data_IF_549198214421
#
_entry.id   IF_549198214421
#
_cell.length_a   1.000
_cell.length_b   1.000
_cell.length_c   1.000
_cell.angle_alpha   90.00
_cell.angle_beta   90.00
_cell.angle_gamma   90.00
#
_symmetry.space_group_name_H-M   'P 1'
#
loop_
_entity.id
_entity.type
_entity.pdbx_description
1 polymer ?
#
# COMPACT_ATOMS: atom_id res chain seq x y z
N UNK A 1 -29.36 -56.61 48.34
CA UNK A 1 -30.65 -55.71 48.77
C UNK A 1 -30.39 -55.18 47.11
N UNK A 2 -31.69 -54.47 46.77
CA UNK A 2 -31.99 -54.57 44.88
C UNK A 2 -31.66 -52.96 44.46
N UNK A 3 -31.01 -53.62 42.93
CA UNK A 3 -31.48 -53.03 42.37
C UNK A 3 -33.24 -52.17 41.62
N UNK A 4 -33.11 -51.13 40.91
CA UNK A 4 -32.94 -51.52 39.64
C UNK A 4 -32.39 -49.59 38.72
N UNK A 5 -31.81 -50.00 37.63
CA UNK A 5 -32.20 -49.45 36.44
C UNK A 5 -33.54 -48.11 35.53
N UNK A 6 -32.87 -47.44 34.65
CA UNK A 6 -33.32 -48.35 33.48
C UNK A 6 -32.84 -47.05 32.00
N UNK A 7 -32.92 -47.47 30.61
CA UNK A 7 -32.41 -47.00 29.28
C UNK A 7 -33.90 -46.14 28.69
N UNK A 8 -32.99 -45.35 27.61
CA UNK A 8 -33.45 -45.33 26.46
C UNK A 8 -33.18 -44.13 25.60
N UNK A 9 -32.23 -44.24 25.04
CA UNK A 9 -32.75 -44.28 23.47
C UNK A 9 -32.96 -42.91 22.64
N UNK A 10 -32.55 -42.45 21.93
CA UNK A 10 -33.68 -41.24 20.49
C UNK A 10 -33.71 -42.33 19.91
N UNK A 11 -34.37 -41.66 18.19
CA UNK A 11 -33.98 -40.57 17.97
C UNK A 11 -35.03 -39.69 17.14
N UNK A 12 -35.05 -38.48 16.28
CA UNK A 12 -36.10 -38.30 15.44
C UNK A 12 -36.11 -36.59 15.02
N UNK A 13 -35.78 -36.16 13.76
CA UNK A 13 -36.10 -35.11 12.79
C UNK A 13 -37.69 -35.31 12.30
N UNK A 14 -38.35 -34.76 12.21
CA UNK A 14 -38.94 -33.76 10.81
C UNK A 14 -38.70 -32.97 10.23
N UNK A 15 -38.16 -32.78 8.95
CA UNK A 15 -38.69 -31.84 7.84
C UNK A 15 -40.16 -31.34 8.35
N UNK A 16 -39.80 -29.74 7.80
CA UNK A 16 -41.40 -28.63 7.46
C UNK A 16 -40.75 -28.15 6.04
N UNK A 17 -41.82 -28.14 5.75
CA UNK A 17 -41.76 -27.47 3.43
C UNK A 17 -43.32 -26.92 3.95
N UNK A 18 -43.48 -26.04 2.75
CA UNK A 18 -44.56 -25.36 2.11
C UNK A 18 -45.66 -24.22 3.43
N UNK A 19 -46.26 -23.58 2.92
CA UNK A 19 -46.34 -22.61 1.44
C UNK A 19 -46.60 -21.25 1.72
N UNK A 20 -46.95 -20.38 0.80
CA UNK A 20 -48.38 -19.71 0.78
C UNK A 20 -48.11 -18.35 0.79
N UNK A 21 -48.80 -17.52 -0.27
CA UNK A 21 -49.15 -16.36 -0.70
C UNK A 21 -48.53 -14.86 -0.62
N UNK A 22 -48.26 -14.06 -1.40
CA UNK A 22 -49.13 -13.49 -2.69
C UNK A 22 -48.93 -12.02 -2.37
N UNK A 23 -48.91 -11.28 -3.24
CA UNK A 23 -49.25 -9.94 -4.11
C UNK A 23 -48.73 -8.76 -4.12
N UNK A 24 -48.44 -8.17 -5.39
CA UNK A 24 -48.56 -6.78 -5.98
C UNK A 24 -47.45 -5.71 -5.96
N UNK A 25 -46.90 -5.23 -7.08
CA UNK A 25 -46.84 -4.11 -7.73
C UNK A 25 -47.86 -3.51 -8.54
N UNK A 26 -47.61 -2.26 -7.95
CA UNK A 26 -47.40 -1.42 -8.92
C UNK A 26 -46.85 0.10 -8.96
N UNK A 27 -45.83 -0.13 -9.95
CA UNK A 27 -45.21 1.46 -10.39
C UNK A 27 -45.56 3.10 -10.03
N UNK A 28 -44.73 4.15 -10.16
CA UNK A 28 -44.67 5.24 -10.65
C UNK A 28 -44.63 6.40 -9.74
N UNK A 29 -43.54 7.04 -10.38
CA UNK A 29 -44.07 8.63 -10.36
C UNK A 29 -43.48 9.74 -9.09
N UNK A 30 -42.38 10.49 -8.45
CA UNK A 30 -41.47 11.02 -9.70
C UNK A 30 -40.95 12.27 -9.22
N UNK A 31 -40.41 13.03 -10.40
CA UNK A 31 -40.13 14.58 -10.11
C UNK A 31 -39.09 14.89 -8.99
N UNK A 32 -37.90 15.06 -9.74
CA UNK A 32 -37.23 16.49 -9.39
C UNK A 32 -36.04 16.86 -10.53
N UNK A 33 -36.85 18.41 -10.89
CA UNK A 33 -36.25 18.73 -12.44
C UNK A 33 -35.50 20.17 -11.85
N UNK A 34 -34.24 20.37 -11.83
CA UNK A 34 -33.14 21.20 -12.26
C UNK A 34 -32.38 21.27 -12.81
N UNK A 35 -32.08 21.64 -13.78
CA UNK A 35 -31.84 23.40 -14.86
C UNK A 35 -30.74 23.56 -14.90
N UNK A 36 -29.88 23.99 -15.63
CA UNK A 36 -28.22 24.36 -16.08
C UNK A 36 -27.47 23.48 -17.05
N UNK A 37 -27.03 24.07 -18.29
CA UNK A 37 -26.99 24.99 -18.70
C UNK A 37 -25.20 25.17 -19.56
N UNK A 38 -25.46 24.57 -20.72
CA UNK A 38 -24.36 25.34 -21.73
C UNK A 38 -23.24 25.89 -21.23
N UNK A 39 -21.87 24.70 -22.18
CA UNK A 39 -20.81 25.36 -23.05
C UNK A 39 -20.32 24.29 -23.95
N UNK A 40 -20.06 24.84 -24.95
CA UNK A 40 -19.26 24.22 -26.26
C UNK A 40 -18.08 25.13 -26.60
N UNK A 41 -17.37 24.06 -26.41
CA UNK A 41 -15.86 24.07 -27.25
C UNK A 41 -15.38 22.96 -28.01
N UNK A 42 -15.58 22.84 -29.21
CA UNK A 42 -14.14 22.77 -30.23
C UNK A 42 -13.00 22.46 -29.71
N UNK A 43 -12.90 21.02 -29.98
CA UNK A 43 -12.24 20.60 -31.47
C UNK A 43 -10.81 20.39 -32.06
N UNK A 44 -10.43 19.30 -31.94
CA UNK A 44 -8.96 19.49 -32.41
C UNK A 44 -8.90 17.58 -32.92
N UNK A 45 -8.90 17.48 -34.24
CA UNK A 45 -8.87 16.32 -34.86
C UNK A 45 -7.48 16.57 -35.30
N UNK A 46 -6.33 15.59 -35.32
CA UNK A 46 -5.37 15.59 -35.81
C UNK A 46 -5.05 13.89 -35.95
N UNK A 47 -4.94 13.51 -37.52
CA UNK A 47 -5.03 12.25 -38.92
C UNK A 47 -3.97 12.18 -38.52
N UNK A 48 -3.23 10.89 -39.03
CA UNK A 48 -2.46 9.99 -38.62
C UNK A 48 -1.08 9.75 -39.86
N UNK A 49 -0.19 10.04 -39.86
CA UNK A 49 1.15 10.17 -40.14
C UNK A 49 1.90 8.16 -40.94
N UNK A 50 1.81 8.66 -42.48
CA UNK A 50 2.33 7.69 -43.28
C UNK A 50 3.34 8.12 -42.95
N UNK A 51 4.79 6.48 -43.09
CA UNK A 51 5.36 6.30 -43.44
C UNK A 51 6.40 5.23 -43.76
N UNK A 52 5.84 4.74 -44.88
CA UNK A 52 6.50 3.91 -45.54
C UNK A 52 8.24 4.09 -46.23
N UNK A 53 8.98 2.67 -45.90
CA UNK A 53 9.81 3.12 -46.52
C UNK A 53 10.60 1.22 -46.83
N UNK A 54 10.50 0.71 -47.46
CA UNK A 54 11.47 -0.70 -47.55
C UNK A 54 12.70 -0.72 -47.98
N UNK A 55 13.52 -1.75 -47.02
CA UNK A 55 14.29 -2.64 -47.65
C UNK A 55 15.16 -3.56 -46.78
N UNK A 56 15.48 -4.95 -47.50
CA UNK A 56 15.75 -5.79 -46.63
C UNK A 56 17.75 -6.18 -46.77
N UNK A 57 17.71 -6.91 -46.76
CA UNK A 57 18.60 -8.17 -45.69
C UNK A 57 19.75 -8.38 -45.55
N UNK A 58 19.98 -9.25 -44.18
CA UNK A 58 21.33 -10.25 -44.03
C UNK A 58 22.66 -9.30 -43.56
N UNK A 59 22.60 -9.53 -42.32
CA UNK A 59 24.52 -9.94 -41.91
C UNK A 59 24.85 -10.29 -40.63
N UNK A 60 24.68 -11.53 -40.30
CA UNK A 60 25.73 -11.73 -39.00
C UNK A 60 26.52 -11.11 -38.56
N UNK A 61 26.82 -10.98 -36.80
CA UNK A 61 28.27 -11.11 -36.61
C UNK A 61 27.89 -11.51 -34.98
N UNK A 62 28.28 -12.61 -34.47
CA UNK A 62 28.80 -12.56 -32.98
C UNK A 62 29.66 -11.81 -32.41
N UNK A 63 29.25 -11.53 -31.50
CA UNK A 63 29.95 -10.82 -30.34
C UNK A 63 28.83 -11.04 -28.77
N UNK A 64 29.56 -12.02 -28.20
CA UNK A 64 29.70 -11.62 -26.50
C UNK A 64 28.93 -11.12 -25.55
N UNK A 65 28.58 -11.76 -24.53
CA UNK A 65 28.00 -10.75 -23.41
C UNK A 65 29.10 -10.93 -22.45
N UNK A 66 28.79 -9.16 -21.36
CA UNK A 66 30.07 -9.73 -20.12
C UNK A 66 29.02 -10.80 -18.80
N UNK A 67 29.95 -11.76 -18.86
CA UNK A 67 30.23 -12.22 -17.60
C UNK A 67 31.46 -11.74 -16.88
N UNK A 68 30.69 -11.22 -15.57
CA UNK A 68 32.09 -10.67 -14.76
C UNK A 68 31.60 -10.93 -12.92
N UNK A 69 31.35 -12.38 -12.56
CA UNK A 69 31.86 -12.93 -11.53
C UNK A 69 31.96 -12.17 -10.70
N UNK A 70 32.43 -12.48 -9.12
CA UNK A 70 32.51 -11.87 -7.30
C UNK A 70 33.65 -11.68 -7.06
N UNK A 71 33.42 -10.81 -6.34
CA UNK A 71 34.47 -10.12 -5.40
C UNK A 71 34.69 -10.36 -4.31
N UNK A 72 35.42 -11.79 -3.72
CA UNK A 72 35.57 -12.29 -2.20
C UNK A 72 37.12 -10.61 -2.14
N UNK A 73 37.44 -10.92 -0.70
CA UNK A 73 38.61 -10.77 -0.18
C UNK A 73 38.63 -9.66 0.57
N UNK A 74 38.71 -9.26 1.82
CA UNK A 74 39.37 -8.53 2.73
C UNK A 74 40.35 -7.18 2.56
N UNK A 75 40.27 -6.46 3.74
CA UNK A 75 40.93 -6.79 4.65
C UNK A 75 40.67 -5.02 5.45
N UNK A 76 41.11 -5.04 6.58
CA UNK A 76 41.55 -4.56 7.41
C UNK A 76 40.58 -2.88 8.19
N UNK A 77 40.77 -2.83 9.64
CA UNK A 77 40.43 -1.58 10.54
C UNK A 77 39.33 -0.80 10.47
N UNK A 78 39.08 -1.00 12.10
CA UNK A 78 39.36 -0.66 13.07
C UNK A 78 38.40 -1.28 14.33
N UNK A 79 38.87 -1.53 15.53
CA UNK A 79 38.41 -2.80 16.78
C UNK A 79 38.32 -0.86 17.34
N UNK A 80 38.13 -0.67 18.66
CA UNK A 80 37.91 -1.70 19.42
C UNK A 80 36.85 -1.97 20.81
N UNK A 81 36.17 -3.30 21.04
CA UNK A 81 35.22 -3.66 21.78
C UNK A 81 35.52 -2.82 23.56
N UNK A 82 33.89 -2.40 23.84
CA UNK A 82 33.58 -1.64 25.01
C UNK A 82 34.39 -2.60 26.20
N UNK A 83 35.15 -2.40 26.88
CA UNK A 83 35.98 -3.24 28.11
C UNK A 83 35.82 -2.28 29.68
N UNK A 84 35.07 -1.98 30.23
CA UNK A 84 35.22 -1.76 31.55
C UNK A 84 35.05 -2.44 33.02
N UNK A 85 36.36 -3.14 33.04
CA UNK A 85 36.15 -4.03 34.17
C UNK A 85 36.33 -2.80 35.18
N UNK A 86 35.32 -2.68 36.33
CA UNK A 86 35.59 -1.51 37.46
C UNK A 86 35.80 -2.04 38.82
N UNK A 87 37.09 -2.01 39.33
CA UNK A 87 37.18 -2.55 40.66
C UNK A 87 37.79 -1.05 41.05
N UNK A 88 37.16 -0.29 42.25
CA UNK A 88 37.82 0.66 42.96
C UNK A 88 36.87 1.10 44.13
N UNK A 89 36.93 0.62 45.34
CA UNK A 89 37.50 1.50 46.38
C UNK A 89 36.77 2.57 47.27
N UNK A 90 36.68 2.47 47.87
CA UNK A 90 35.83 3.16 49.36
C UNK A 90 35.26 2.53 50.43
N UNK A 91 35.78 2.81 51.59
CA UNK A 91 36.84 4.12 52.09
C UNK A 91 36.87 3.10 53.67
N UNK A 92 38.63 4.13 53.82
CA UNK A 92 38.82 4.07 55.15
C UNK A 92 38.46 5.17 55.94
N UNK A 93 37.60 5.28 57.36
CA UNK A 93 37.51 6.21 58.37
C UNK A 93 36.78 5.47 59.42
N UNK A 94 37.60 5.36 60.76
CA UNK A 94 38.54 6.23 61.34
C UNK A 94 39.00 5.62 62.49
N UNK A 95 40.08 7.09 62.83
CA UNK A 95 41.14 6.52 63.78
C UNK A 95 40.57 6.71 65.37
N UNK A 96 41.52 6.30 67.11
CA UNK A 96 40.85 6.46 67.61
C UNK A 96 41.44 8.23 67.96
N UNK A 97 40.46 8.76 69.36
CA UNK A 97 40.91 9.39 69.99
C UNK A 97 40.98 9.72 71.40
N UNK A 98 41.88 10.03 71.84
CA UNK A 98 42.22 10.19 73.09
C UNK A 98 40.85 11.48 73.82
N UNK A 99 40.62 11.04 74.99
CA UNK A 99 40.24 11.76 75.97
C UNK A 99 41.28 11.45 77.25
N UNK A 100 42.05 12.09 77.84
CA UNK A 100 42.50 13.05 78.77
C UNK A 100 41.35 13.59 80.34
N UNK A 101 41.85 13.89 80.82
CA UNK A 101 41.51 14.14 82.33
C UNK A 101 42.39 13.53 83.89
N UNK A 102 43.47 14.03 84.37
CA UNK A 102 43.75 15.10 84.80
C UNK A 102 44.56 15.33 86.24
N UNK A 103 46.01 15.70 85.80
CA UNK A 103 47.05 15.77 87.05
C UNK A 103 46.81 16.73 87.81
N UNK A 104 46.63 17.34 88.84
CA UNK A 104 46.40 18.31 89.92
C UNK A 104 47.11 18.52 91.01
N UNK A 105 47.83 18.87 90.44
CA UNK A 105 49.44 19.95 90.83
C UNK A 105 49.12 20.78 92.10
N UNK A 106 49.30 20.79 93.19
CA UNK A 106 48.91 21.64 94.04
C UNK A 106 50.45 22.44 95.11
N UNK A 107 51.21 22.94 94.26
CA UNK A 107 51.94 24.08 94.93
C UNK A 107 51.73 25.36 95.34
N UNK A 108 51.73 25.14 96.78
CA UNK A 108 51.03 26.45 97.55
C UNK A 108 50.85 26.77 98.58
N UNK A 109 51.53 25.76 99.75
CA UNK A 109 50.90 26.19 101.25
C UNK A 109 52.54 25.98 102.58
N UNK A 110 53.26 26.54 101.62
CA UNK A 110 54.94 26.64 102.29
C UNK A 110 55.19 27.73 103.72
N UNK A 111 54.02 28.54 103.37
CA UNK A 111 54.32 29.76 104.66
C UNK A 111 53.36 30.04 105.37
N UNK A 112 52.24 28.82 105.52
CA UNK A 112 51.01 28.60 106.46
C UNK A 112 51.75 28.05 107.67
N UNK A 113 52.15 26.78 107.55
CA UNK A 113 52.85 25.82 108.09
C UNK A 113 53.69 26.33 109.15
N UNK A 114 54.98 27.07 108.68
CA UNK A 114 56.00 28.18 109.55
C UNK A 114 54.93 28.83 110.64
N UNK A 115 53.76 29.68 110.40
CA UNK A 115 52.83 30.60 111.64
C UNK A 115 52.43 29.26 112.34
N UNK A 116 51.63 28.45 111.93
CA UNK A 116 51.35 27.47 112.93
C UNK A 116 52.34 26.60 113.94
N UNK A 117 53.48 26.73 113.56
CA UNK A 117 54.77 25.99 114.30
C UNK A 117 55.09 26.87 115.35
N UNK A 118 55.08 28.19 114.90
CA UNK A 118 55.61 29.45 115.72
C UNK A 118 54.87 29.65 117.03
N UNK A 119 53.31 29.73 117.10
CA UNK A 119 52.42 29.48 117.43
C UNK A 119 52.61 28.74 118.86
N UNK A 120 52.70 27.27 118.29
CA UNK A 120 52.85 26.24 118.82
C UNK A 120 53.76 26.52 120.50
N UNK A 121 55.25 26.46 119.73
CA UNK A 121 56.10 27.00 120.02
C UNK A 121 56.45 27.57 121.60
N UNK A 122 55.80 28.84 121.14
CA UNK A 122 55.11 30.03 122.04
C UNK A 122 54.28 29.21 123.05
N UNK A 123 53.49 28.74 122.85
CA UNK A 123 52.67 28.08 123.70
C UNK A 123 52.76 27.18 124.48
N UNK A 124 53.94 26.26 124.17
CA UNK A 124 54.58 25.19 124.84
C UNK A 124 55.55 25.95 126.14
N UNK A 125 56.37 27.07 125.47
CA UNK A 125 57.31 27.69 126.59
C UNK A 125 56.21 28.46 127.17
N UNK A 126 54.63 28.51 127.49
CA UNK A 126 54.24 29.32 128.66
C UNK A 126 53.62 28.21 129.40
N UNK A 127 53.46 27.02 128.98
CA UNK A 127 52.93 26.05 129.98
C UNK A 127 54.22 25.48 130.96
N UNK A 128 55.69 25.48 129.94
CA UNK A 128 56.72 24.72 130.73
C UNK A 128 56.56 25.74 131.81
N UNK A 129 56.63 27.06 132.69
CA UNK A 129 56.46 27.90 133.21
C UNK A 129 55.87 27.78 134.35
N UNK A 130 54.57 26.88 133.99
CA UNK A 130 53.42 26.64 135.25
C UNK A 130 53.64 25.57 135.96
N UNK A 131 54.42 24.64 135.64
CA UNK A 131 54.87 23.33 136.08
C UNK A 131 55.80 23.00 136.95
N UNK A 132 56.11 24.55 137.68
CA UNK A 132 57.34 24.45 138.27
C UNK A 132 56.48 24.76 140.10
N UNK A 133 55.33 24.90 140.17
CA UNK A 133 54.80 24.84 141.81
C UNK A 133 54.24 23.72 142.23
N UNK A 134 54.40 22.33 141.85
CA UNK A 134 53.67 21.29 142.90
C UNK A 134 54.52 20.28 143.49
N UNK A 135 53.76 20.29 144.81
CA UNK A 135 54.36 19.45 145.83
C UNK A 135 54.84 18.47 145.47
N UNK A 136 56.37 17.95 146.30
CA UNK A 136 56.61 16.24 145.47
C UNK A 136 56.38 15.15 145.60
N UNK A 137 55.09 15.14 146.90
CA UNK A 137 54.28 14.03 147.24
C UNK A 137 53.02 13.93 146.28
N UNK A 138 52.88 14.66 145.13
CA UNK A 138 51.77 14.62 144.21
C UNK A 138 52.78 14.05 142.95
N UNK A 139 53.62 13.85 142.42
CA UNK A 139 54.05 13.26 141.35
C UNK A 139 54.12 12.29 141.64
N UNK A 140 54.97 11.36 142.64
CA UNK A 140 54.91 9.74 142.82
C UNK A 140 53.97 9.13 142.65
N UNK A 141 52.64 9.79 143.32
CA UNK A 141 50.80 8.98 142.74
C UNK A 141 50.57 9.26 141.02
N UNK A 142 51.07 9.97 141.03
CA UNK A 142 50.59 10.44 139.43
C UNK A 142 51.57 8.90 138.31
N UNK A 143 53.27 8.79 138.89
CA UNK A 143 54.05 8.05 138.47
C UNK A 143 53.57 6.24 138.34
N UNK A 144 53.29 6.32 139.25
CA UNK A 144 52.86 5.06 139.71
C UNK A 144 51.28 4.34 138.89
N UNK A 145 50.66 5.41 138.61
CA UNK A 145 49.31 5.50 137.86
C UNK A 145 49.37 5.42 136.36
N UNK A 146 50.46 5.91 136.21
CA UNK A 146 51.39 5.75 134.59
C UNK A 146 51.91 4.69 134.68
N UNK A 147 52.54 3.66 135.54
CA UNK A 147 53.63 2.99 135.19
C UNK A 147 52.23 1.81 134.97
N UNK A 148 51.27 1.67 135.68
CA UNK A 148 49.71 0.75 135.76
C UNK A 148 49.08 1.01 134.77
N UNK A 149 48.98 1.92 134.07
CA UNK A 149 48.50 2.69 132.78
C UNK A 149 48.89 2.13 131.27
N UNK A 150 50.51 2.17 131.57
CA UNK A 150 51.65 1.70 130.90
C UNK A 150 51.37 0.41 130.43
N UNK A 151 51.21 -0.75 131.41
CA UNK A 151 51.36 -2.34 131.44
C UNK A 151 50.20 -2.60 130.62
N UNK A 152 48.92 -1.93 131.17
CA UNK A 152 47.89 -2.69 130.91
C UNK A 152 47.64 -1.85 129.01
N UNK A 153 47.91 -0.70 128.72
CA UNK A 153 48.26 -0.42 127.10
C UNK A 153 49.32 -1.55 126.73
N UNK A 154 50.33 -1.61 127.15
CA UNK A 154 51.22 -2.89 126.55
C UNK A 154 50.39 -4.08 126.42
N UNK A 155 49.86 -4.84 127.54
CA UNK A 155 48.82 -5.91 127.52
C UNK A 155 47.80 -6.00 126.05
N UNK A 156 47.23 -4.12 125.82
CA UNK A 156 46.27 -4.15 124.65
C UNK A 156 46.98 -4.21 123.07
N UNK A 157 48.36 -3.61 123.57
CA UNK A 157 49.24 -3.95 121.96
C UNK A 157 49.67 -4.69 121.60
N UNK A 158 49.88 -6.04 122.82
CA UNK A 158 50.56 -7.43 122.25
C UNK A 158 48.92 -7.59 122.27
N UNK A 159 48.02 -7.77 122.84
CA UNK A 159 46.40 -8.80 122.39
C UNK A 159 45.77 -8.42 121.33
N UNK A 160 46.19 -6.61 120.46
CA UNK A 160 46.40 -6.19 119.53
C UNK A 160 47.04 -6.79 118.04
N UNK A 161 48.21 -7.29 118.38
CA UNK A 161 49.13 -8.20 117.75
C UNK A 161 48.84 -9.08 117.35
N UNK A 162 48.16 -9.78 118.62
CA UNK A 162 48.56 -11.31 118.48
C UNK A 162 46.93 -11.51 117.36
N UNK A 163 45.65 -10.49 117.58
CA UNK A 163 44.39 -10.38 116.53
C UNK A 163 44.89 -10.15 115.26
N UNK A 164 45.86 -9.48 114.64
CA UNK A 164 46.76 -9.08 113.92
C UNK A 164 46.95 -9.87 112.83
N UNK A 165 48.23 -10.69 113.99
CA UNK A 165 48.54 -12.00 112.99
C UNK A 165 47.78 -13.16 113.10
N UNK A 166 46.20 -13.09 113.64
CA UNK A 166 45.25 -14.14 113.38
C UNK A 166 44.86 -13.75 112.15
N UNK A 167 44.09 -12.25 111.95
CA UNK A 167 43.74 -11.77 110.70
C UNK A 167 44.37 -12.01 109.42
N UNK A 168 45.74 -12.33 109.83
CA UNK A 168 46.88 -12.03 108.54
C UNK A 168 46.94 -13.76 108.27
N UNK A 169 46.58 -14.45 108.87
CA UNK A 169 46.86 -15.83 108.58
C UNK A 169 45.41 -16.22 108.03
N UNK A 170 44.35 -16.11 108.55
CA UNK A 170 43.05 -16.29 108.04
C UNK A 170 42.78 -15.29 106.57
N UNK A 171 43.33 -14.14 106.45
CA UNK A 171 43.54 -13.89 104.63
C UNK A 171 44.33 -14.61 104.21
N UNK A 172 45.56 -15.30 104.55
CA UNK A 172 46.55 -16.05 103.49
C UNK A 172 45.74 -17.37 103.69
N UNK A 173 44.94 -17.85 104.07
CA UNK A 173 44.09 -19.07 103.94
C UNK A 173 43.01 -18.77 102.98
N UNK A 174 42.58 -17.49 103.16
CA UNK A 174 41.32 -17.54 102.22
C UNK A 174 41.84 -16.91 100.91
N UNK A 175 42.97 -16.16 100.41
CA UNK A 175 44.03 -16.01 99.16
C UNK A 175 44.06 -17.62 99.10
N UNK A 176 45.14 -18.30 99.36
CA UNK A 176 45.04 -19.49 99.22
C UNK A 176 43.39 -20.28 98.13
N UNK A 177 42.47 -20.20 99.16
CA UNK A 177 41.50 -21.09 98.99
C UNK A 177 40.60 -20.30 97.95
N UNK A 178 40.99 -18.98 97.30
CA UNK A 178 40.21 -18.23 96.15
C UNK A 178 40.97 -18.36 94.99
N UNK A 179 42.59 -18.85 94.78
CA UNK A 179 43.24 -18.99 94.07
C UNK A 179 43.00 -20.48 93.51
N UNK A 180 42.76 -21.46 94.96
CA UNK A 180 42.52 -22.68 94.37
C UNK A 180 40.96 -22.94 93.40
N UNK A 181 39.68 -22.14 93.86
CA UNK A 181 38.59 -21.99 93.11
C UNK A 181 38.79 -21.46 91.72
N UNK A 182 39.66 -20.41 91.88
CA UNK A 182 39.78 -20.11 90.48
C UNK A 182 40.40 -21.18 89.44
N UNK A 183 41.63 -22.02 89.76
CA UNK A 183 42.18 -22.82 89.33
C UNK A 183 41.11 -23.84 88.65
N UNK A 184 40.31 -24.17 89.72
CA UNK A 184 39.32 -25.11 89.19
C UNK A 184 38.38 -24.71 88.81
N UNK A 185 37.95 -23.44 88.63
CA UNK A 185 37.03 -22.47 87.79
C UNK A 185 37.59 -22.35 86.00
N UNK A 186 39.12 -22.72 86.15
CA UNK A 186 39.75 -22.23 84.47
C UNK A 186 39.60 -23.79 83.81
N UNK A 187 39.95 -24.89 84.72
CA UNK A 187 40.09 -26.20 84.46
C UNK A 187 38.33 -26.91 83.63
N UNK A 188 37.48 -26.02 84.82
CA UNK A 188 36.03 -26.75 84.18
C UNK A 188 35.82 -25.88 83.14
N UNK A 189 36.09 -24.57 82.81
CA UNK A 189 35.80 -23.92 81.68
C UNK A 189 36.53 -24.66 80.08
N UNK A 190 38.01 -24.84 80.55
CA UNK A 190 38.53 -25.53 79.79
C UNK A 190 37.36 -27.10 79.15
N UNK A 191 37.06 -28.09 80.39
CA UNK A 191 36.87 -28.97 80.12
C UNK A 191 35.41 -28.76 78.93
N UNK A 192 34.44 -27.44 79.75
CA UNK A 192 33.26 -27.08 79.13
C UNK A 192 33.65 -26.60 77.59
N UNK A 193 34.55 -26.25 77.17
CA UNK A 193 35.32 -25.41 75.93
C UNK A 193 35.60 -26.43 74.93
N UNK A 194 35.94 -28.07 75.67
CA UNK A 194 36.53 -29.17 74.87
C UNK A 194 35.34 -29.70 74.51
N UNK A 195 34.35 -30.02 75.25
CA UNK A 195 32.78 -30.73 75.20
C UNK A 195 32.14 -29.33 73.84
N UNK A 196 31.97 -28.28 74.12
CA UNK A 196 31.03 -27.66 73.07
C UNK A 196 32.38 -27.69 71.89
N UNK A 197 33.36 -27.50 71.98
CA UNK A 197 34.23 -27.86 70.42
C UNK A 197 33.92 -29.75 70.02
N UNK A 198 33.81 -30.25 70.67
CA UNK A 198 33.53 -31.78 70.32
C UNK A 198 32.11 -31.84 69.99
N UNK A 199 31.05 -31.40 70.13
CA UNK A 199 29.73 -31.00 70.02
C UNK A 199 29.27 -30.63 69.01
N UNK A 200 30.24 -29.13 68.64
CA UNK A 200 29.96 -28.12 67.44
C UNK A 200 30.82 -29.38 66.12
N UNK A 201 32.24 -29.85 66.45
CA UNK A 201 32.89 -31.06 64.88
C UNK A 201 31.83 -32.06 64.58
N UNK A 202 30.99 -32.63 65.81
CA UNK A 202 30.35 -33.46 65.45
C UNK A 202 28.95 -32.74 64.48
N UNK A 203 28.32 -31.43 65.11
CA UNK A 203 27.42 -31.16 64.57
C UNK A 203 27.83 -30.32 62.71
N UNK A 204 29.28 -30.17 62.70
CA UNK A 204 29.65 -29.77 61.48
C UNK A 204 29.46 -30.95 60.21
N UNK A 205 29.74 -32.43 60.92
CA UNK A 205 30.27 -33.37 60.25
C UNK A 205 28.52 -33.91 59.73
N UNK A 206 27.63 -33.80 60.68
CA UNK A 206 25.88 -34.01 60.43
C UNK A 206 25.85 -33.26 59.62
N UNK A 207 26.00 -32.04 59.47
CA UNK A 207 25.53 -30.96 58.77
C UNK A 207 26.18 -31.44 57.48
N UNK A 208 27.25 -31.53 57.26
CA UNK A 208 27.98 -31.95 55.75
C UNK A 208 27.67 -32.98 54.99
N UNK A 209 27.26 -33.86 55.71
CA UNK A 209 26.45 -35.41 55.27
C UNK A 209 25.23 -34.93 55.13
N UNK A 210 24.47 -34.05 55.64
CA UNK A 210 23.42 -34.01 55.24
C UNK A 210 23.14 -33.14 54.03
N UNK A 211 24.08 -32.00 53.94
CA UNK A 211 24.23 -31.34 52.71
C UNK A 211 24.60 -32.00 51.22
N UNK A 212 25.70 -33.22 51.41
CA UNK A 212 25.91 -34.40 50.13
C UNK A 212 24.68 -34.66 50.24
N UNK A 213 24.00 -35.28 51.11
CA UNK A 213 22.67 -36.42 50.53
C UNK A 213 21.58 -35.17 49.93
N UNK A 214 21.82 -34.53 50.72
CA UNK A 214 20.76 -33.13 49.57
C UNK A 214 21.11 -32.47 48.12
N UNK A 215 22.61 -32.67 48.00
CA UNK A 215 22.64 -33.06 46.60
C UNK A 215 22.76 -33.65 46.01
N UNK A 216 22.62 -34.58 46.27
CA UNK A 216 22.82 -36.34 45.19
C UNK A 216 21.12 -36.16 44.95
N UNK A 217 20.04 -36.00 45.79
CA UNK A 217 18.99 -36.05 45.70
C UNK A 217 18.41 -34.90 44.67
N UNK A 218 19.04 -33.38 44.48
CA UNK A 218 19.20 -32.12 43.74
C UNK A 218 19.46 -32.97 42.39
N UNK A 219 20.55 -33.37 42.20
CA UNK A 219 21.07 -33.69 41.01
C UNK A 219 20.35 -35.28 40.09
N UNK A 220 20.14 -36.32 41.39
CA UNK A 220 18.92 -37.22 40.53
C UNK A 220 17.81 -36.82 40.22
N UNK A 221 17.08 -35.92 41.03
CA UNK A 221 15.59 -35.00 40.48
C UNK A 221 16.06 -34.15 39.17
N UNK A 222 17.28 -33.50 39.21
CA UNK A 222 17.63 -32.92 38.30
C UNK A 222 17.83 -33.80 36.96
N UNK A 223 18.60 -34.90 36.68
CA UNK A 223 18.81 -36.08 35.51
C UNK A 223 17.25 -36.40 35.37
N UNK A 224 16.54 -36.66 36.28
CA UNK A 224 15.35 -37.42 36.22
C UNK A 224 14.06 -36.43 35.36
N UNK A 225 14.79 -35.20 35.41
CA UNK A 225 13.98 -34.22 35.13
C UNK A 225 14.03 -33.56 33.50
N UNK A 226 15.20 -33.81 33.02
CA UNK A 226 16.06 -33.78 31.65
C UNK A 226 15.77 -34.72 31.19
N UNK A 227 15.81 -36.18 31.50
CA UNK A 227 15.37 -37.36 30.86
C UNK A 227 13.90 -36.78 30.49
N UNK A 228 12.59 -36.61 31.47
CA UNK A 228 11.20 -36.24 30.86
C UNK A 228 11.19 -35.44 30.17
N UNK A 229 11.88 -34.13 30.15
CA UNK A 229 11.48 -33.51 29.29
C UNK A 229 12.89 -33.69 28.05
N UNK A 230 13.48 -34.58 28.06
CA UNK A 230 14.21 -34.79 26.60
C UNK A 230 13.19 -35.36 26.21
N UNK A 231 12.10 -36.88 26.55
CA UNK A 231 11.20 -37.54 26.15
C UNK A 231 10.34 -36.77 25.57
N UNK A 232 9.63 -35.81 26.64
CA UNK A 232 8.67 -34.77 25.79
C UNK A 232 8.79 -33.81 24.42
N UNK A 233 10.00 -33.71 24.01
CA UNK A 233 11.06 -32.99 23.10
C UNK A 233 10.59 -34.16 22.13
N UNK A 234 11.01 -35.15 22.27
CA UNK A 234 10.84 -36.27 21.36
C UNK A 234 9.37 -36.50 20.75
N UNK A 235 8.65 -36.99 21.67
CA UNK A 235 7.47 -36.93 21.46
C UNK A 235 6.60 -36.00 20.47
N UNK A 236 7.04 -34.31 21.16
CA UNK A 236 6.52 -34.03 20.76
C UNK A 236 7.28 -32.87 19.01
N UNK A 237 7.89 -33.29 18.93
CA UNK A 237 8.84 -33.53 17.73
C UNK A 237 7.91 -34.41 16.57
N UNK A 238 7.99 -35.62 16.70
CA UNK A 238 7.14 -36.62 16.64
C UNK A 238 5.69 -36.45 15.93
N UNK A 239 4.93 -35.84 16.69
CA UNK A 239 3.71 -35.12 16.86
C UNK A 239 4.02 -33.79 15.37
N UNK A 240 4.96 -33.42 15.74
CA UNK A 240 5.03 -32.08 14.46
C UNK A 240 5.42 -32.64 13.09
N UNK A 241 6.16 -33.77 13.41
CA UNK A 241 6.75 -34.58 11.65
C UNK A 241 5.28 -35.41 11.15
N UNK A 242 4.65 -36.06 12.12
CA UNK A 242 3.20 -36.55 11.10
C UNK A 242 2.40 -34.99 10.72
N UNK A 243 1.81 -34.34 11.96
CA UNK A 243 1.78 -33.04 11.98
C UNK A 243 1.73 -32.42 10.31
N UNK A 244 3.01 -32.54 9.98
CA UNK A 244 3.74 -31.18 8.65
C UNK A 244 3.32 -32.82 7.21
N UNK A 245 3.41 -34.20 7.78
CA UNK A 245 3.27 -34.86 6.49
C UNK A 245 2.11 -35.16 6.27
N UNK A 246 1.36 -35.29 6.89
CA UNK A 246 -0.38 -34.93 6.75
C UNK A 246 -0.56 -33.40 5.71
N UNK A 247 -0.06 -32.82 6.47
CA UNK A 247 -0.27 -31.09 5.87
C UNK A 247 0.26 -30.97 4.02
N UNK A 248 1.13 -31.72 3.68
CA UNK A 248 1.90 -31.85 2.47
C UNK A 248 1.30 -33.32 2.13
N UNK A 249 0.52 -34.18 2.06
CA UNK A 249 -0.20 -34.87 1.53
C UNK A 249 -1.95 -33.94 0.78
N UNK A 250 -2.29 -33.23 1.98
CA UNK A 250 -3.54 -32.53 1.70
C UNK A 250 -3.18 -31.19 0.69
N UNK A 251 -2.38 -30.62 0.89
CA UNK A 251 -1.52 -29.87 0.07
C UNK A 251 -0.83 -30.65 -1.14
N UNK A 252 -1.03 -31.30 -1.58
CA UNK A 252 -0.40 -32.12 -2.85
C UNK A 252 -1.66 -32.50 -3.28
N UNK A 253 -2.85 -33.14 -2.90
CA UNK A 253 -4.42 -33.33 -3.18
C UNK A 253 -4.76 -32.23 -3.42
N UNK A 254 -4.96 -31.18 -2.90
CA UNK A 254 -4.94 -29.73 -3.07
C UNK A 254 -4.73 -28.98 -4.64
N UNK A 255 -3.66 -29.10 -4.83
CA UNK A 255 -2.67 -29.03 -5.93
C UNK A 255 -3.68 -30.18 -7.26
N UNK A 256 -3.36 -31.32 -6.67
CA UNK A 256 -4.21 -31.89 -7.84
C UNK A 256 -5.46 -31.40 -8.72
N UNK A 257 -6.13 -31.23 -7.32
CA UNK A 257 -7.45 -30.90 -7.64
C UNK A 257 -7.53 -29.40 -8.27
N UNK A 258 -7.14 -28.50 -8.04
CA UNK A 258 -6.72 -27.20 -8.91
C UNK A 258 -6.34 -27.47 -9.64
N UNK A 259 -5.40 -28.31 -10.34
CA UNK A 259 -4.77 -28.52 -11.39
C UNK A 259 -5.82 -28.93 -12.62
N UNK A 260 -6.32 -30.05 -11.80
CA UNK A 260 -7.88 -30.86 -12.61
C UNK A 260 -8.98 -29.75 -13.23
N UNK A 261 -9.23 -28.85 -12.30
CA UNK A 261 -9.95 -27.85 -12.22
C UNK A 261 -9.64 -26.71 -13.12
N UNK A 262 -8.31 -26.07 -13.15
CA UNK A 262 -7.64 -25.29 -14.75
C UNK A 262 -7.58 -26.59 -15.75
N UNK A 263 -8.04 -27.97 -15.72
CA UNK A 263 -7.59 -28.10 -17.59
C UNK A 263 -8.83 -28.48 -18.08
N UNK A 264 -10.30 -28.60 -16.83
CA UNK A 264 -11.54 -28.84 -17.47
C UNK A 264 -11.55 -27.01 -17.66
N UNK A 265 -11.28 -25.70 -17.30
CA UNK A 265 -11.64 -24.80 -17.54
C UNK A 265 -11.43 -24.17 -18.87
N UNK A 266 -9.85 -24.89 -19.05
CA UNK A 266 -9.48 -24.37 -20.27
C UNK A 266 -9.89 -25.63 -21.61
N UNK A 267 -10.64 -26.43 -21.49
CA UNK A 267 -11.19 -27.35 -22.20
C UNK A 267 -12.42 -27.12 -22.30
N UNK A 268 -13.15 -26.23 -21.15
CA UNK A 268 -14.65 -25.30 -22.27
C UNK A 268 -14.50 -24.45 -22.58
N UNK A 269 -13.18 -23.45 -21.76
CA UNK A 269 -13.01 -22.55 -23.20
C UNK A 269 -12.91 -22.66 -24.45
N UNK A 270 -11.52 -24.10 -25.01
CA UNK A 270 -11.27 -24.70 -25.90
C UNK A 270 -12.71 -24.97 -26.67
N UNK A 271 -14.02 -25.39 -26.19
CA UNK A 271 -14.84 -26.20 -27.10
C UNK A 271 -16.11 -24.75 -27.12
N UNK A 272 -15.96 -23.76 -26.17
CA UNK A 272 -16.85 -22.53 -26.09
C UNK A 272 -16.00 -22.05 -28.08
N UNK A 273 -14.75 -22.24 -28.08
CA UNK A 273 -13.92 -21.11 -28.63
C UNK A 273 -14.53 -21.80 -30.86
N UNK A 274 -14.36 -23.06 -30.41
CA UNK A 274 -14.67 -23.86 -31.72
C UNK A 274 -16.22 -23.69 -31.52
N UNK A 275 -17.35 -23.54 -30.50
CA UNK A 275 -18.04 -23.41 -31.01
C UNK A 275 -18.40 -21.91 -31.96
N UNK A 276 -18.09 -20.95 -31.28
CA UNK A 276 -17.97 -19.66 -31.72
C UNK A 276 -17.57 -19.68 -32.67
N UNK A 277 -16.17 -20.57 -33.69
CA UNK A 277 -15.67 -20.64 -34.56
C UNK A 277 -16.75 -21.17 -35.78
N UNK A 278 -17.10 -21.97 -35.64
CA UNK A 278 -18.60 -22.85 -36.22
C UNK A 278 -19.27 -22.21 -36.47
N UNK A 279 -19.85 -21.24 -35.82
CA UNK A 279 -20.82 -20.56 -36.19
C UNK A 279 -20.35 -18.85 -36.52
N UNK A 280 -19.42 -18.43 -36.60
CA UNK A 280 -19.03 -17.81 -37.30
C UNK A 280 -18.65 -18.11 -39.24
N UNK A 281 -18.26 -19.44 -39.03
CA UNK A 281 -18.06 -19.98 -40.30
C UNK A 281 -19.42 -19.88 -41.32
N UNK A 282 -20.44 -20.32 -40.44
CA UNK A 282 -21.94 -20.54 -40.64
C UNK A 282 -22.21 -19.27 -41.37
N UNK A 283 -21.88 -18.24 -40.24
CA UNK A 283 -22.55 -16.71 -40.84
C UNK A 283 -21.95 -16.36 -42.39
N UNK A 284 -20.66 -16.60 -42.29
CA UNK A 284 -19.62 -15.92 -43.40
C UNK A 284 -20.19 -17.07 -44.61
N UNK A 285 -20.49 -18.35 -44.56
CA UNK A 285 -21.36 -18.85 -45.78
C UNK A 285 -22.85 -18.60 -46.11
N UNK A 286 -23.41 -18.09 -44.98
CA UNK A 286 -24.71 -17.37 -45.16
C UNK A 286 -24.60 -16.14 -46.15
N UNK A 287 -23.68 -15.39 -45.39
CA UNK A 287 -23.52 -13.93 -46.04
C UNK A 287 -23.10 -14.55 -47.40
N UNK A 288 -22.10 -14.97 -48.10
CA UNK A 288 -21.35 -15.40 -49.13
C UNK A 288 -22.54 -15.71 -50.30
N UNK A 289 -23.77 -16.95 -49.22
CA UNK A 289 -24.95 -17.10 -50.50
C UNK A 289 -26.09 -15.83 -50.95
N UNK A 290 -26.26 -15.40 -49.55
CA UNK A 290 -27.01 -13.66 -49.55
C UNK A 290 -26.67 -12.99 -50.76
N UNK A 291 -25.38 -12.53 -50.94
CA UNK A 291 -24.62 -12.08 -51.72
C UNK A 291 -24.72 -12.61 -53.42
N UNK A 292 -24.19 -14.29 -53.42
CA UNK A 292 -24.47 -14.67 -54.57
C UNK A 292 -25.80 -14.65 -54.86
N UNK A 293 -26.79 -14.81 -54.31
CA UNK A 293 -28.09 -14.43 -54.52
C UNK A 293 -28.73 -12.76 -55.19
N UNK A 294 -27.72 -11.93 -54.62
CA UNK A 294 -27.96 -10.65 -54.57
C UNK A 294 -27.49 -10.83 -56.21
N UNK A 295 -25.99 -11.46 -56.34
CA UNK A 295 -25.86 -11.12 -57.75
C UNK A 295 -26.40 -11.15 -58.97
N UNK A 296 -27.13 -12.89 -58.63
CA UNK A 296 -27.84 -13.48 -59.48
C UNK A 296 -29.02 -12.60 -59.62
N UNK A 297 -29.71 -11.70 -58.76
CA UNK A 297 -30.91 -10.94 -58.68
C UNK A 297 -30.42 -9.84 -59.72
N UNK A 298 -29.63 -8.99 -59.56
CA UNK A 298 -29.05 -8.54 -60.27
C UNK A 298 -28.75 -8.66 -61.78
N UNK A 299 -27.89 -9.58 -62.01
CA UNK A 299 -27.70 -10.16 -63.42
C UNK A 299 -28.67 -10.26 -64.24
N UNK A 300 -29.91 -10.86 -63.80
CA UNK A 300 -31.44 -10.20 -64.48
C UNK A 300 -31.79 -9.33 -64.90
N UNK A 301 -31.41 -8.37 -63.98
CA UNK A 301 -31.97 -6.47 -64.21
C UNK A 301 -31.40 -6.36 -65.57
N UNK A 302 -32.42 -5.61 -67.01
CA UNK A 302 -31.79 -5.34 -67.77
C UNK A 302 -32.81 -3.95 -68.07
N UNK A 303 -32.03 -2.59 -68.79
CA UNK A 303 -32.81 -1.92 -69.27
C UNK A 303 -33.64 -2.42 -70.42
N UNK A 304 -34.97 -2.05 -71.08
CA UNK A 304 -35.13 -1.71 -72.33
C UNK A 304 -34.07 -0.56 -72.86
N UNK A 305 -34.34 -0.90 -74.62
CA UNK A 305 -33.51 0.27 -75.33
C UNK A 305 -33.94 1.03 -74.96
N UNK A 306 -33.01 2.18 -74.20
CA UNK A 306 -33.69 3.62 -74.14
C UNK A 306 -33.93 4.61 -75.34
N UNK A 307 -34.92 4.88 -75.44
CA UNK A 307 -35.52 5.64 -76.17
C UNK A 307 -35.51 6.78 -76.06
N UNK A 308 -34.69 7.34 -77.24
CA UNK A 308 -34.51 9.22 -77.09
C UNK A 308 -36.09 9.89 -77.49
N UNK A 309 -36.04 10.74 -76.15
CA UNK A 309 -37.25 11.39 -76.22
C UNK A 309 -37.44 12.50 -77.92
N UNK A 310 -38.38 12.50 -77.86
CA UNK A 310 -38.99 13.34 -79.70
C UNK A 310 -38.18 14.15 -79.56
N UNK A 311 -37.90 15.48 -78.50
CA UNK A 311 -37.69 16.91 -78.34
C UNK A 311 -36.34 16.93 -77.68
N UNK A 312 -35.29 18.60 -77.84
CA UNK A 312 -34.55 18.29 -77.37
C UNK A 312 -34.90 19.10 -76.51
N UNK A 313 -34.24 18.91 -74.95
CA UNK A 313 -34.25 19.61 -73.98
C UNK A 313 -33.64 21.10 -73.79
N UNK A 314 -32.41 21.06 -74.62
CA UNK A 314 -31.16 22.46 -75.03
C UNK A 314 -30.35 21.90 -75.55
N UNK A 315 -29.51 22.96 -76.07
CA UNK A 315 -28.79 22.68 -77.03
C UNK A 315 -27.97 21.01 -77.02
N UNK A 316 -27.50 20.43 -77.82
CA UNK A 316 -26.94 19.06 -77.55
C UNK A 316 -27.33 18.02 -76.43
N UNK A 317 -28.12 18.24 -75.47
CA UNK A 317 -29.08 17.85 -74.49
C UNK A 317 -30.51 16.99 -74.55
N UNK A 318 -30.49 15.90 -74.93
CA UNK A 318 -31.33 14.53 -75.04
C UNK A 318 -31.93 14.38 -73.70
N UNK A 319 -33.26 14.21 -73.59
CA UNK A 319 -33.62 13.35 -72.26
C UNK A 319 -33.91 11.80 -72.84
N UNK A 320 -33.34 10.36 -72.68
CA UNK A 320 -33.98 9.43 -72.76
C UNK A 320 -34.70 8.78 -71.94
N UNK A 321 -35.63 7.52 -71.85
CA UNK A 321 -36.69 7.03 -70.92
C UNK A 321 -36.00 5.49 -71.32
N UNK A 322 -36.11 4.59 -70.02
CA UNK A 322 -36.20 2.92 -70.18
C UNK A 322 -37.29 2.57 -68.94
N UNK A 323 -37.92 1.60 -69.57
CA UNK A 323 -38.19 0.63 -68.42
C UNK A 323 -37.78 -0.38 -68.35
N UNK A 324 -36.73 -0.62 -66.79
CA UNK A 324 -36.32 -1.53 -66.42
C UNK A 324 -37.19 -2.87 -66.20
N UNK A 325 -36.74 -3.72 -67.01
CA UNK A 325 -37.42 -5.11 -67.30
C UNK A 325 -36.37 -6.32 -66.05
N UNK A 326 -37.41 -7.54 -66.08
CA UNK A 326 -37.11 -8.27 -64.95
C UNK A 326 -36.78 -8.17 -63.75
N UNK A 327 -37.22 -7.53 -62.97
CA UNK A 327 -36.99 -6.99 -61.79
C UNK A 327 -37.90 -8.36 -60.51
N UNK A 328 -36.95 -8.99 -60.41
CA UNK A 328 -37.29 -10.04 -59.28
C UNK A 328 -38.61 -9.64 -58.10
N UNK A 329 -39.76 -10.21 -57.96
CA UNK A 329 -40.45 -10.01 -56.81
C UNK A 329 -39.87 -9.59 -55.34
N UNK A 330 -40.42 -8.65 -54.75
CA UNK A 330 -39.57 -8.39 -53.68
C UNK A 330 -38.39 -7.72 -54.03
N UNK A 331 -37.63 -7.57 -54.62
CA UNK A 331 -36.50 -6.60 -54.67
C UNK A 331 -36.78 -5.85 -55.05
N UNK A 332 -35.84 -4.19 -54.52
CA UNK A 332 -36.50 -3.13 -54.46
C UNK A 332 -36.45 -2.27 -55.55
N UNK A 333 -37.34 -2.04 -55.97
CA UNK A 333 -37.36 -1.44 -57.38
C UNK A 333 -37.14 -0.18 -57.93
N UNK A 334 -36.96 0.45 -56.99
CA UNK A 334 -36.08 1.76 -56.88
C UNK A 334 -34.85 2.03 -56.79
N UNK A 335 -34.24 1.09 -55.99
CA UNK A 335 -33.04 0.54 -55.62
C UNK A 335 -32.19 -0.10 -56.77
N UNK A 336 -32.56 -1.05 -57.41
CA UNK A 336 -32.56 -1.31 -58.98
C UNK A 336 -32.20 -0.54 -59.91
N UNK A 337 -33.18 0.82 -60.15
CA UNK A 337 -32.97 1.54 -61.12
C UNK A 337 -31.55 2.48 -60.85
N UNK A 338 -31.71 2.98 -59.61
CA UNK A 338 -30.48 3.87 -59.24
C UNK A 338 -29.11 3.17 -59.47
N UNK A 339 -29.18 1.97 -58.91
CA UNK A 339 -27.83 1.63 -59.60
C UNK A 339 -27.38 0.22 -60.70
N UNK A 340 -28.36 0.22 -61.26
CA UNK A 340 -28.46 -0.82 -63.11
C UNK A 340 -28.30 0.90 -64.11
N UNK A 341 -26.80 0.59 -64.78
CA UNK A 341 -26.22 1.04 -65.52
C UNK A 341 -27.04 1.05 -67.29
N UNK A 342 -27.77 2.11 -68.15
CA UNK A 342 -28.19 1.71 -69.38
C UNK A 342 -26.92 2.27 -70.19
N UNK A 343 -26.71 1.57 -71.54
CA UNK A 343 -26.02 1.96 -72.37
C UNK A 343 -26.13 3.09 -73.42
N UNK A 344 -26.01 3.92 -73.42
CA UNK A 344 -26.49 5.19 -74.39
C UNK A 344 -25.29 6.11 -74.61
N UNK A 345 -25.20 6.08 -75.75
CA UNK A 345 -24.57 6.95 -77.13
C UNK A 345 -22.83 6.28 -76.83
N UNK A 346 -22.78 5.09 -76.63
CA UNK A 346 -21.32 4.62 -76.47
C UNK A 346 -20.80 4.06 -74.79
N UNK A 347 -21.78 4.93 -73.28
CA UNK A 347 -21.23 5.07 -72.50
C UNK A 347 -22.48 4.16 -71.81
N UNK A 348 -22.04 4.02 -70.54
CA UNK A 348 -22.82 3.35 -69.52
C UNK A 348 -23.06 4.21 -68.29
N UNK A 349 -24.59 4.79 -68.36
CA UNK A 349 -24.71 5.82 -67.62
C UNK A 349 -26.13 5.28 -66.43
N UNK A 350 -26.32 5.80 -65.08
CA UNK A 350 -27.15 5.70 -64.37
C UNK A 350 -28.59 6.51 -64.45
N UNK A 351 -29.70 6.27 -64.25
CA UNK A 351 -30.24 7.00 -64.39
C UNK A 351 -30.26 8.77 -63.81
N UNK A 352 -30.51 9.63 -64.23
CA UNK A 352 -30.66 10.73 -63.08
C UNK A 352 -32.37 10.78 -62.52
N UNK A 353 -32.71 10.39 -63.17
CA UNK A 353 -34.21 10.10 -62.12
C UNK A 353 -34.99 9.00 -62.19
N UNK A 354 -35.56 8.01 -61.24
CA UNK A 354 -36.52 7.17 -61.27
C UNK A 354 -37.69 7.62 -60.90
N UNK A 355 -38.83 6.73 -62.11
CA UNK A 355 -40.35 7.03 -61.69
C UNK A 355 -40.92 5.72 -61.79
N UNK A 356 -41.33 5.71 -60.36
CA UNK A 356 -42.33 3.80 -60.39
C UNK A 356 -43.92 4.33 -60.98
N UNK A 357 -43.81 3.71 -62.47
CA UNK A 357 -44.98 3.91 -63.17
C UNK A 357 -46.57 3.30 -62.59
N UNK A 358 -46.15 2.93 -61.11
CA UNK A 358 -47.39 2.09 -60.18
C UNK A 358 -47.46 0.78 -60.71
N UNK A 359 -48.38 -0.14 -60.35
CA UNK A 359 -48.62 -1.50 -60.62
C UNK A 359 -48.55 -1.98 -61.73
N UNK A 360 -49.18 -1.56 -62.69
CA UNK A 360 -48.88 -2.01 -64.46
C UNK A 360 -47.28 -1.15 -64.84
N UNK A 361 -47.09 -0.19 -64.51
CA UNK A 361 -46.39 0.58 -65.53
C UNK A 361 -44.66 0.27 -65.39
N UNK A 362 -44.49 -0.43 -64.69
CA UNK A 362 -43.10 -0.75 -63.61
C UNK A 362 -41.88 0.62 -63.42
N UNK A 363 -40.80 0.46 -63.19
CA UNK A 363 -40.20 1.85 -63.05
C UNK A 363 -39.28 1.71 -64.13
N UNK A 364 -39.50 2.97 -64.12
CA UNK A 364 -38.79 3.92 -65.52
C UNK A 364 -37.46 4.57 -65.17
N UNK A 365 -36.41 4.62 -65.82
CA UNK A 365 -35.25 5.51 -66.15
C UNK A 365 -35.07 6.63 -66.49
N UNK A 366 -34.73 8.14 -66.28
CA UNK A 366 -34.85 8.97 -67.30
C UNK A 366 -33.17 9.36 -66.85
N UNK A 367 -32.35 9.86 -68.33
CA UNK A 367 -31.38 10.31 -68.33
C UNK A 367 -31.41 11.10 -69.48
N UNK A 368 -30.53 12.29 -68.71
CA UNK A 368 -30.17 13.65 -69.69
C UNK A 368 -28.77 13.30 -69.79
N UNK A 369 -29.00 13.19 -71.43
CA UNK A 369 -27.38 13.01 -72.26
C UNK A 369 -26.88 14.51 -72.73
N UNK A 370 -26.15 14.89 -72.24
CA UNK A 370 -25.68 16.17 -72.99
C UNK A 370 -24.13 15.66 -74.00
N UNK A 371 -23.94 14.58 -74.25
CA UNK A 371 -22.77 14.18 -75.32
C UNK A 371 -23.41 13.99 -76.67
N UNK A 372 -22.69 13.99 -77.37
CA UNK A 372 -23.00 13.21 -79.03
C UNK A 372 -24.80 12.89 -79.47
N UNK A 373 -25.50 14.50 -78.86
CA UNK A 373 -26.98 14.54 -79.55
C UNK A 373 -26.82 15.30 -80.72
N UNK A 374 -26.06 14.47 -81.60
CA UNK A 374 -25.94 15.59 -83.23
C UNK A 374 -27.26 16.77 -83.68
N UNK A 375 -28.46 15.49 -83.11
CA UNK A 375 -29.66 16.36 -83.51
C UNK A 375 -30.06 17.08 -82.45
N UNK A 376 -29.73 17.47 -81.64
CA UNK A 376 -29.72 18.42 -80.83
C UNK A 376 -29.24 19.62 -80.57
N UNK A 377 -28.21 19.91 -81.58
CA UNK A 377 -27.04 20.51 -81.94
C UNK A 377 -27.85 21.66 -82.97
N UNK A 378 -28.62 22.92 -82.70
CA UNK A 378 -28.87 24.08 -83.27
C UNK A 378 -27.40 24.78 -82.99
N UNK A 379 -27.59 25.73 -84.12
CA UNK A 379 -26.60 27.00 -84.40
C UNK A 379 -27.09 28.44 -85.09
N UNK A 380 -26.43 29.06 -84.56
CA UNK A 380 -26.54 30.43 -84.82
C UNK A 380 -26.03 30.77 -86.32
N UNK A 381 -26.74 31.69 -87.52
CA UNK A 381 -26.62 31.64 -88.70
C UNK A 381 -26.83 33.28 -89.45
N UNK A 382 -26.11 33.77 -89.88
CA UNK A 382 -26.41 35.02 -90.36
C UNK A 382 -26.52 36.51 -89.66
N UNK A 383 -25.02 36.70 -88.48
CA UNK A 383 -24.97 37.87 -87.82
C UNK A 383 -25.50 39.02 -88.61
N UNK A 384 -26.26 39.78 -87.78
CA UNK A 384 -26.38 40.88 -88.24
C UNK A 384 -25.84 41.98 -87.10
N UNK A 385 -25.23 42.96 -87.45
CA UNK A 385 -25.07 43.60 -86.82
C UNK A 385 -25.97 44.95 -86.76
N UNK A 386 -26.29 45.43 -86.01
CA UNK A 386 -27.31 47.08 -85.46
C UNK A 386 -26.62 48.01 -85.64
N UNK A 387 -25.73 47.72 -84.88
CA UNK A 387 -25.13 49.11 -84.44
C UNK A 387 -24.87 49.22 -83.05
N UNK A 388 -24.94 50.60 -82.63
CA UNK A 388 -24.93 50.81 -81.30
C UNK A 388 -26.09 50.46 -80.53
N UNK A 389 -26.49 50.35 -79.20
CA UNK A 389 -27.07 49.88 -78.61
C UNK A 389 -27.83 51.27 -78.27
N UNK A 390 -27.31 52.09 -78.17
CA UNK A 390 -27.60 53.67 -77.67
C UNK A 390 -26.19 54.59 -77.85
N UNK A 391 -26.08 55.71 -78.44
CA UNK A 391 -25.51 56.66 -78.11
C UNK A 391 -24.62 56.87 -77.12
N UNK A 392 -22.79 56.63 -77.18
CA UNK A 392 -22.37 56.36 -75.32
C UNK A 392 -22.42 55.02 -74.98
N UNK A 393 -22.82 53.95 -75.15
CA UNK A 393 -23.16 53.08 -74.54
C UNK A 393 -21.95 51.93 -74.67
N UNK A 394 -21.20 52.41 -75.37
CA UNK A 394 -19.93 51.20 -75.59
C UNK A 394 -20.19 50.18 -75.93
N UNK A 395 -21.82 50.50 -76.04
CA UNK A 395 -22.01 48.58 -76.50
C UNK A 395 -22.53 48.24 -77.73
N UNK A 396 -21.96 47.15 -78.83
CA UNK A 396 -23.02 46.89 -80.43
C UNK A 396 -23.45 45.74 -80.04
N UNK A 397 -25.20 46.04 -80.55
CA UNK A 397 -25.80 44.71 -80.73
C UNK A 397 -25.66 44.07 -82.13
N UNK A 398 -25.51 42.29 -81.71
CA UNK A 398 -25.54 41.70 -82.82
C UNK A 398 -26.43 40.65 -82.48
N UNK A 399 -27.49 40.55 -83.94
CA UNK A 399 -28.87 39.49 -83.87
C UNK A 399 -28.28 38.43 -84.74
N UNK A 400 -28.41 37.55 -84.70
CA UNK A 400 -29.10 36.00 -85.52
C UNK A 400 -29.93 35.03 -84.91
N UNK A 401 -30.54 34.55 -86.38
CA UNK A 401 -31.49 33.42 -85.90
C UNK A 401 -30.81 32.17 -85.71
N UNK A 402 -31.35 31.31 -85.04
CA UNK A 402 -31.29 30.30 -84.22
C UNK A 402 -32.04 29.56 -85.07
N UNK A 403 -30.82 28.52 -86.04
CA UNK A 403 -31.62 27.46 -87.00
C UNK A 403 -31.14 25.78 -86.45
N UNK A 404 -31.39 24.60 -87.36
CA UNK A 404 -31.50 23.41 -86.98
C UNK A 404 -32.44 23.14 -85.65
N UNK A 405 -33.70 24.01 -85.02
CA UNK A 405 -34.84 23.48 -84.20
C UNK A 405 -35.75 22.66 -84.93
N UNK A 406 -36.30 21.59 -83.84
CA UNK A 406 -36.83 20.55 -84.73
C UNK A 406 -38.53 21.16 -84.53
N UNK A 407 -39.66 20.49 -84.36
CA UNK A 407 -40.73 20.91 -84.95
C UNK A 407 -41.08 20.37 -83.58
N UNK A 408 -41.24 21.92 -82.31
CA UNK A 408 -41.92 20.86 -81.07
C UNK A 408 -41.07 21.11 -79.95
N UNK A 409 -39.54 21.34 -80.25
CA UNK A 409 -38.54 21.56 -79.71
C UNK A 409 -39.00 23.29 -78.83
N UNK A 410 -38.72 23.78 -77.53
CA UNK A 410 -38.86 25.06 -76.86
C UNK A 410 -37.83 25.51 -77.51
N UNK A 411 -38.04 26.41 -78.83
CA UNK A 411 -36.99 26.85 -79.46
C UNK A 411 -36.28 28.29 -78.31
N UNK A 412 -37.15 28.41 -77.26
CA UNK A 412 -36.69 29.64 -76.82
C UNK A 412 -35.53 29.34 -75.55
N UNK A 413 -35.55 27.93 -75.14
CA UNK A 413 -34.63 26.86 -74.42
C UNK A 413 -33.45 26.23 -75.43
N UNK A 414 -33.74 26.41 -76.75
CA UNK A 414 -32.74 25.94 -77.50
C UNK A 414 -31.92 26.95 -77.75
N UNK A 415 -32.36 28.27 -77.86
CA UNK A 415 -31.32 29.51 -78.09
C UNK A 415 -30.92 29.92 -76.84
N UNK A 416 -31.50 30.06 -75.44
CA UNK A 416 -30.85 30.20 -74.30
C UNK A 416 -29.50 29.20 -74.12
N UNK A 417 -29.33 28.24 -75.06
CA UNK A 417 -28.03 27.22 -74.12
C UNK A 417 -27.65 27.09 -75.85
N UNK A 418 -27.59 27.35 -76.60
CA UNK A 418 -27.01 27.42 -78.09
C UNK A 418 -25.53 28.24 -77.98
N UNK A 419 -24.35 27.93 -78.53
CA UNK A 419 -23.06 28.01 -78.36
C UNK A 419 -22.96 29.08 -79.43
N UNK A 420 -22.00 30.02 -79.39
CA UNK A 420 -21.93 31.09 -80.46
C UNK A 420 -20.48 31.63 -80.75
N UNK A 421 -19.81 31.37 -82.08
CA UNK A 421 -18.99 31.82 -82.27
C UNK A 421 -18.73 32.96 -83.23
N UNK A 422 -18.22 33.71 -83.32
CA UNK A 422 -18.39 34.65 -84.14
C UNK A 422 -17.32 36.33 -83.68
N UNK A 423 -16.53 36.38 -84.61
CA UNK A 423 -15.54 37.94 -84.50
C UNK A 423 -14.70 37.63 -83.69
N UNK A 424 -14.02 36.17 -83.37
CA UNK A 424 -13.00 35.39 -82.68
C UNK A 424 -13.66 35.38 -81.00
N UNK A 425 -14.97 35.38 -81.08
CA UNK A 425 -15.14 35.46 -79.53
C UNK A 425 -16.56 34.42 -79.04
N UNK A 426 -15.90 33.48 -78.39
CA UNK A 426 -16.61 32.61 -78.29
C UNK A 426 -17.85 32.76 -76.72
N UNK A 427 -18.73 32.43 -76.79
CA UNK A 427 -20.03 32.84 -76.30
C UNK A 427 -21.31 31.45 -75.83
N UNK A 428 -21.15 31.06 -74.67
CA UNK A 428 -21.93 29.78 -74.59
C UNK A 428 -23.08 29.93 -74.57
N UNK A 429 -24.10 31.18 -74.75
CA UNK A 429 -25.10 30.87 -75.06
C UNK A 429 -25.62 32.75 -75.65
N UNK A 430 -26.83 33.13 -75.90
CA UNK A 430 -26.88 34.77 -76.22
C UNK A 430 -27.15 35.25 -75.33
N UNK A 431 -26.85 36.38 -74.69
CA UNK A 431 -27.60 37.09 -73.80
C UNK A 431 -29.18 37.16 -73.74
N UNK A 432 -29.56 37.31 -74.67
CA UNK A 432 -30.96 37.21 -75.05
C UNK A 432 -31.65 36.92 -75.64
N UNK A 433 -32.71 36.17 -76.02
CA UNK A 433 -33.65 35.32 -76.66
C UNK A 433 -34.77 36.20 -76.94
N UNK A 434 -35.32 36.29 -78.28
CA UNK A 434 -36.61 36.91 -78.88
C UNK A 434 -37.39 36.03 -79.79
N UNK A 435 -38.50 35.98 -79.24
CA UNK A 435 -39.46 35.48 -80.46
C UNK A 435 -39.99 36.07 -81.27
N UNK A 436 -39.93 36.24 -82.84
CA UNK A 436 -40.32 36.98 -83.40
C UNK A 436 -41.31 36.64 -84.92
N UNK A 437 -42.58 35.88 -83.61
CA UNK A 437 -43.68 35.32 -84.59
C UNK A 437 -43.32 34.62 -85.84
N UNK A 438 -43.12 34.94 -86.93
CA UNK A 438 -42.85 34.72 -88.51
C UNK A 438 -41.47 34.35 -88.40
N UNK A 439 -40.53 35.47 -87.98
CA UNK A 439 -39.30 34.83 -88.34
C UNK A 439 -38.89 33.99 -87.39
N UNK A 440 -39.17 33.52 -86.23
CA UNK A 440 -38.59 32.42 -85.50
C UNK A 440 -37.82 33.15 -84.07
N UNK A 441 -37.07 32.04 -83.74
CA UNK A 441 -36.13 32.62 -82.71
C UNK A 441 -34.91 33.39 -82.92
N UNK A 442 -34.28 34.48 -82.01
CA UNK A 442 -33.11 35.23 -82.67
C UNK A 442 -32.06 35.39 -81.22
N UNK A 443 -30.76 35.13 -81.48
CA UNK A 443 -30.22 35.14 -80.43
C UNK A 443 -29.83 36.64 -80.13
N UNK A 444 -29.31 37.50 -79.33
CA UNK A 444 -29.14 39.26 -79.09
C UNK A 444 -27.34 38.79 -78.38
N UNK A 445 -26.63 39.38 -78.86
CA UNK A 445 -25.25 39.77 -78.18
C UNK A 445 -24.89 41.12 -78.00
N UNK A 446 -24.66 41.98 -76.92
CA UNK A 446 -24.24 43.16 -76.42
C UNK A 446 -23.03 42.68 -76.34
N UNK A 447 -21.96 43.50 -77.42
CA UNK A 447 -20.66 43.40 -77.25
C UNK A 447 -19.51 44.65 -77.11
N UNK A 448 -18.98 44.63 -75.51
CA UNK A 448 -18.02 46.28 -75.67
C UNK A 448 -17.23 46.49 -77.21
N UNK A 449 -17.75 47.13 -77.59
CA UNK A 449 -16.88 48.59 -78.64
C UNK A 449 -16.83 49.70 -78.34
N UNK A 450 -15.54 50.32 -78.56
CA UNK A 450 -15.33 51.59 -78.19
C UNK A 450 -15.57 52.48 -79.26
N UNK A 451 -15.64 52.01 -80.68
CA UNK A 451 -16.38 52.73 -81.75
C UNK A 451 -17.81 53.17 -80.98
N UNK A 452 -18.53 52.75 -79.83
CA UNK A 452 -19.89 52.63 -79.47
C UNK A 452 -19.71 53.87 -78.28
N UNK A 453 -18.50 54.09 -77.64
CA UNK A 453 -18.36 55.05 -76.35
C UNK A 453 -18.55 56.12 -76.60
#
# INVERSE_FOLDING_TARGET
>A
MPFPSFNRSGPGLPTSTSDEQQRLLPQDNGVNSSSGGYSATSGDWSAPNEGSSTSGPDAKNDVVPPQSNPGTVDDSSTSPPFNRDDPTLNAQIDKPKNCYMSDVRSKGGSYLFVFILGVFIALIAQDMWAMTILSPSAIERRRLAWDRDYTEHLAQVSAMQDVTAKWAREIEQHASLHEAMLKERADWEKERAQERAQQEAERRKERADWEKGRAQERDQWEARRRKEHADWEKERAQERAQWEAERRKDLAEWDRKRAQWQAEQRERERLQEDRMKLELEKKRRELEREREEEEKKRAGLKWQDPQPDQFCLRYGTRRYTAKLENVPDGYNKMKACHETQAWIGGRWVTPSQCDDGGVWGGVHGTWIVDWDESPCRSYFQDFRDKGCTSEGSGKRRIESQIQNIQSGDDALKMCASTPADFHGLHFDAPHSCEFWRIYGVWGLWFIEDGSCA
#
